data_IF_765462047542
#
_entry.id   IF_765462047542
#
_cell.length_a   1.000
_cell.length_b   1.000
_cell.length_c   1.000
_cell.angle_alpha   90.00
_cell.angle_beta   90.00
_cell.angle_gamma   90.00
#
_symmetry.space_group_name_H-M   'P 1'
#
loop_
_entity.id
_entity.type
_entity.pdbx_description
1 polymer ?
#
# COMPACT_ATOMS: atom_id res chain seq x y z
N UNK A 1 29.81 49.74 -34.82
CA UNK A 1 30.49 49.01 -33.92
C UNK A 1 29.79 48.79 -32.33
N UNK A 2 29.00 47.58 -32.33
CA UNK A 2 29.89 46.06 -32.75
C UNK A 2 29.89 45.44 -31.15
N UNK A 3 28.40 44.93 -30.87
CA UNK A 3 28.50 44.15 -29.53
C UNK A 3 29.10 43.00 -29.64
N UNK A 4 29.56 42.56 -28.27
CA UNK A 4 29.95 41.50 -28.35
C UNK A 4 29.40 41.09 -26.07
N UNK A 5 27.87 40.65 -26.50
CA UNK A 5 27.45 39.76 -25.38
C UNK A 5 28.18 38.66 -24.77
N UNK A 6 28.85 38.12 -23.76
CA UNK A 6 29.34 36.98 -23.34
C UNK A 6 28.23 36.04 -23.63
N UNK A 7 27.72 35.37 -23.89
CA UNK A 7 26.98 34.29 -23.80
C UNK A 7 27.55 33.24 -23.02
N UNK A 8 26.91 32.94 -21.34
CA UNK A 8 26.93 32.43 -20.63
C UNK A 8 26.65 30.64 -21.09
N UNK A 9 27.77 29.99 -21.52
CA UNK A 9 27.67 28.53 -21.70
C UNK A 9 27.20 28.16 -20.81
N UNK A 10 25.66 27.69 -20.92
CA UNK A 10 25.44 26.78 -19.63
C UNK A 10 25.93 25.31 -19.80
N UNK A 11 27.36 24.85 -18.75
CA UNK A 11 27.49 23.67 -19.09
C UNK A 11 26.62 22.38 -18.89
N UNK A 12 25.90 22.33 -19.80
CA UNK A 12 25.12 20.97 -19.72
C UNK A 12 26.19 19.58 -18.69
N UNK A 13 25.96 19.86 -17.00
CA UNK A 13 26.54 18.61 -16.67
C UNK A 13 25.30 17.96 -16.47
N UNK A 14 25.42 16.23 -16.74
CA UNK A 14 24.53 15.32 -16.94
C UNK A 14 24.75 14.37 -15.48
N UNK A 15 25.02 15.54 -14.32
CA UNK A 15 25.40 15.31 -12.48
C UNK A 15 24.35 15.93 -12.41
N UNK A 16 23.70 17.02 -12.37
CA UNK A 16 22.53 17.84 -11.50
C UNK A 16 21.69 17.22 -11.39
N UNK A 17 20.44 16.62 -12.35
CA UNK A 17 19.48 16.37 -12.26
C UNK A 17 19.28 14.86 -11.61
N UNK A 18 20.05 14.41 -11.26
CA UNK A 18 19.96 13.37 -10.53
C UNK A 18 20.00 13.70 -8.69
N UNK A 19 20.00 14.67 -8.19
CA UNK A 19 20.14 15.67 -6.81
C UNK A 19 18.74 16.26 -6.81
N UNK A 20 18.14 16.68 -8.16
CA UNK A 20 16.95 17.14 -7.52
C UNK A 20 15.85 16.29 -7.66
N UNK A 21 15.56 15.52 -8.41
CA UNK A 21 14.97 13.92 -7.97
C UNK A 21 15.02 13.06 -6.80
N UNK A 22 16.20 12.96 -6.46
CA UNK A 22 16.39 12.70 -5.20
C UNK A 22 15.89 13.79 -3.75
N UNK A 23 15.98 14.80 -4.07
CA UNK A 23 15.57 15.72 -3.16
C UNK A 23 13.74 15.87 -3.36
N UNK A 24 13.31 15.83 -4.14
CA UNK A 24 11.93 15.47 -4.22
C UNK A 24 11.08 14.16 -4.10
N UNK A 25 12.14 13.24 -4.27
CA UNK A 25 11.30 11.81 -3.47
C UNK A 25 11.99 11.60 -1.90
N UNK A 26 12.81 12.61 -1.31
CA UNK A 26 12.67 13.14 0.00
C UNK A 26 11.68 13.57 0.58
N UNK A 27 11.28 14.73 -0.05
CA UNK A 27 10.43 15.45 0.48
C UNK A 27 9.08 14.39 0.30
N UNK A 28 9.05 13.73 -0.61
CA UNK A 28 7.39 13.38 -0.48
C UNK A 28 7.64 11.64 0.52
N UNK A 29 8.61 11.28 1.03
CA UNK A 29 8.75 10.25 1.76
C UNK A 29 8.26 10.39 3.36
N UNK A 30 7.22 11.61 3.32
CA UNK A 30 6.25 12.12 4.80
C UNK A 30 6.90 12.87 5.88
N UNK A 31 7.76 13.41 5.46
CA UNK A 31 8.04 14.49 6.89
C UNK A 31 7.58 15.94 6.13
N UNK A 32 7.50 15.91 5.14
CA UNK A 32 7.37 17.47 4.44
C UNK A 32 5.33 18.56 4.75
N UNK A 33 5.74 19.03 5.42
CA UNK A 33 4.37 19.62 5.47
C UNK A 33 4.01 20.27 4.47
N UNK A 34 2.98 19.85 4.18
CA UNK A 34 2.19 20.23 2.83
C UNK A 34 1.38 21.82 3.38
N UNK A 35 1.96 22.50 2.42
CA UNK A 35 1.78 24.26 2.48
C UNK A 35 0.67 24.54 2.17
N UNK A 36 0.22 24.13 1.18
CA UNK A 36 -1.17 24.50 0.32
C UNK A 36 -1.83 23.82 -0.35
N UNK A 37 -3.16 23.56 -1.08
CA UNK A 37 -3.78 22.77 -1.12
C UNK A 37 -4.70 23.61 -2.10
N UNK A 38 -4.45 23.71 -3.34
CA UNK A 38 -5.56 24.23 -4.51
C UNK A 38 -6.32 23.28 -5.64
N UNK A 39 -7.54 23.16 -5.51
CA UNK A 39 -8.21 22.13 -6.20
C UNK A 39 -8.98 23.00 -7.05
N UNK A 40 -8.77 24.18 -8.22
CA UNK A 40 -9.33 24.93 -9.26
C UNK A 40 -9.72 23.93 -10.48
N UNK A 41 -10.56 24.12 -11.34
CA UNK A 41 -10.26 23.55 -12.62
C UNK A 41 -10.10 22.37 -13.08
N UNK A 42 -10.29 21.34 -12.22
CA UNK A 42 -10.00 20.02 -12.30
C UNK A 42 -8.67 19.46 -11.77
N UNK A 43 -7.84 20.22 -11.94
CA UNK A 43 -6.20 20.43 -11.29
C UNK A 43 -6.32 20.28 -9.75
N UNK A 44 -5.50 19.46 -9.55
CA UNK A 44 -4.96 19.33 -7.94
C UNK A 44 -3.85 19.88 -7.60
N UNK A 45 -3.40 21.16 -7.07
CA UNK A 45 -2.35 21.41 -6.78
C UNK A 45 -1.70 21.19 -5.42
N UNK A 46 -0.80 20.81 -4.98
CA UNK A 46 0.26 20.64 -4.05
C UNK A 46 1.15 20.91 -4.06
N UNK A 47 1.52 22.11 -2.77
CA UNK A 47 3.04 22.83 -2.67
C UNK A 47 3.91 22.40 -1.92
N UNK A 48 5.39 21.95 -1.48
CA UNK A 48 5.89 21.34 -0.10
C UNK A 48 6.96 22.09 -0.64
N UNK A 49 8.10 22.28 0.48
CA UNK A 49 8.86 22.89 0.46
C UNK A 49 10.07 22.18 1.29
N UNK A 50 11.37 22.34 0.84
CA UNK A 50 12.50 21.29 2.05
C UNK A 50 13.47 22.55 2.19
N UNK A 51 14.47 22.82 3.37
CA UNK A 51 15.41 23.12 3.30
C UNK A 51 16.70 22.66 3.13
N UNK A 52 17.54 22.72 2.14
CA UNK A 52 18.51 21.72 2.03
C UNK A 52 19.56 23.14 1.93
N UNK A 53 21.02 22.79 2.76
CA UNK A 53 22.88 23.64 3.15
C UNK A 53 21.76 24.83 3.09
N UNK A 54 21.02 25.68 3.91
CA UNK A 54 20.37 26.66 3.57
C UNK A 54 19.67 27.59 2.98
N UNK A 55 19.64 26.67 1.75
CA UNK A 55 18.55 26.79 0.55
C UNK A 55 17.14 26.44 0.43
N UNK A 56 16.01 27.25 0.56
CA UNK A 56 14.83 26.59 0.48
C UNK A 56 14.72 27.00 -0.60
N UNK A 57 14.28 25.33 -1.04
CA UNK A 57 13.45 24.40 -2.49
C UNK A 57 12.30 24.38 -2.32
N UNK A 58 10.97 25.31 -2.84
CA UNK A 58 9.86 25.15 -2.97
C UNK A 58 9.64 24.62 -3.88
N UNK A 59 8.76 23.29 -3.61
CA UNK A 59 8.28 21.91 -5.02
C UNK A 59 6.68 22.42 -5.22
N UNK A 60 6.14 22.66 -6.69
CA UNK A 60 4.42 22.55 -6.81
C UNK A 60 4.26 21.03 -7.49
N UNK A 61 3.38 19.83 -7.18
CA UNK A 61 3.16 19.25 -8.03
C UNK A 61 1.77 19.62 -8.54
N UNK A 62 1.41 19.19 -9.80
CA UNK A 62 0.40 19.68 -10.69
C UNK A 62 -0.56 18.51 -10.83
N UNK A 63 -1.82 18.25 -10.41
CA UNK A 63 -2.26 16.63 -10.74
C UNK A 63 -3.26 17.11 -11.24
N UNK A 64 -3.68 16.59 -12.85
CA UNK A 64 -4.82 16.66 -13.21
C UNK A 64 -5.59 15.24 -12.75
N UNK A 65 -7.04 15.11 -13.51
CA UNK A 65 -7.99 14.06 -13.39
C UNK A 65 -7.22 12.72 -14.17
N UNK A 66 -6.79 11.68 -13.04
CA UNK A 66 -6.48 11.09 -13.75
C UNK A 66 -7.65 9.68 -13.38
N UNK A 67 -7.33 8.54 -14.90
CA UNK A 67 -8.27 7.59 -14.71
C UNK A 67 -8.64 6.40 -13.57
N UNK A 68 -9.38 6.81 -12.93
CA UNK A 68 -9.35 5.89 -11.80
C UNK A 68 -9.87 4.19 -12.01
N UNK A 69 -10.22 3.48 -12.89
CA UNK A 69 -10.46 2.55 -13.39
C UNK A 69 -8.86 1.60 -13.32
N UNK A 70 -8.24 1.96 -13.45
CA UNK A 70 -6.80 1.60 -13.73
C UNK A 70 -5.88 1.72 -12.01
N UNK A 71 -6.30 2.56 -11.53
CA UNK A 71 -5.13 2.31 -10.28
C UNK A 71 -6.44 2.08 -8.95
N UNK A 72 -7.42 2.20 -8.73
CA UNK A 72 -8.67 1.91 -8.08
C UNK A 72 -9.26 0.70 -8.27
N UNK A 73 -10.27 0.91 -8.85
CA UNK A 73 -11.08 0.02 -9.28
C UNK A 73 -10.44 -1.41 -9.56
N UNK A 74 -9.96 -1.59 -10.46
CA UNK A 74 -9.40 -2.95 -10.82
C UNK A 74 -8.47 -3.92 -9.98
N UNK A 75 -7.62 -3.01 -9.04
CA UNK A 75 -6.74 -3.86 -7.89
C UNK A 75 -7.53 -3.84 -6.54
N UNK A 76 -8.72 -2.90 -6.77
CA UNK A 76 -9.75 -2.91 -5.86
C UNK A 76 -10.57 -4.48 -5.87
N UNK A 77 -11.33 -4.58 -6.89
CA UNK A 77 -12.01 -5.44 -7.45
C UNK A 77 -11.08 -7.22 -7.50
N UNK A 78 -10.40 -7.05 -7.78
CA UNK A 78 -9.42 -8.09 -7.24
C UNK A 78 -8.93 -8.50 -6.26
N UNK A 79 -8.11 -7.42 -5.48
CA UNK A 79 -8.37 -7.65 -3.71
C UNK A 79 -9.55 -8.07 -3.35
N UNK A 80 -10.90 -8.10 -3.53
CA UNK A 80 -12.57 -8.51 -3.31
C UNK A 80 -12.82 -9.65 -3.53
N UNK A 81 -12.47 -10.21 -5.00
CA UNK A 81 -12.62 -11.58 -5.67
C UNK A 81 -11.70 -12.46 -4.55
N UNK A 82 -10.15 -12.37 -4.41
CA UNK A 82 -9.29 -13.07 -3.29
C UNK A 82 -10.05 -13.30 -2.27
N UNK A 83 -10.18 -12.11 -1.82
CA UNK A 83 -10.66 -12.10 0.24
C UNK A 83 -12.05 -13.06 0.16
N UNK A 84 -13.16 -12.97 -1.24
CA UNK A 84 -14.02 -13.59 -1.26
C UNK A 84 -13.85 -15.36 -1.22
N UNK A 85 -12.90 -15.66 -2.23
CA UNK A 85 -12.61 -16.79 -2.55
C UNK A 85 -11.50 -17.37 -1.51
N UNK A 86 -10.57 -16.57 -0.32
CA UNK A 86 -10.61 -17.20 0.69
C UNK A 86 -11.41 -17.57 1.59
N UNK A 87 -12.31 -16.37 1.78
CA UNK A 87 -13.74 -16.94 2.77
C UNK A 87 -14.13 -18.23 2.59
N UNK A 88 -14.65 -18.73 1.27
CA UNK A 88 -14.82 -20.00 0.80
C UNK A 88 -14.31 -20.93 1.15
N UNK A 89 -12.69 -21.06 0.84
CA UNK A 89 -11.74 -22.07 1.36
C UNK A 89 -11.74 -22.47 2.69
N UNK A 90 -11.97 -21.24 3.57
CA UNK A 90 -11.68 -21.69 5.08
C UNK A 90 -13.44 -22.11 5.19
N UNK A 91 -14.75 -22.09 4.70
CA UNK A 91 -16.00 -22.31 4.91
C UNK A 91 -15.98 -24.22 4.88
N UNK A 92 -15.01 -24.40 3.32
CA UNK A 92 -14.64 -26.06 2.76
C UNK A 92 -14.21 -26.42 4.30
N UNK A 93 -13.23 -26.10 4.26
CA UNK A 93 -12.29 -26.18 5.38
C UNK A 93 -12.86 -26.68 6.75
N UNK A 94 -13.76 -25.81 6.92
CA UNK A 94 -14.48 -26.24 8.50
C UNK A 94 -15.24 -26.91 8.08
N UNK A 95 -16.29 -27.37 6.77
CA UNK A 95 -16.86 -28.37 6.74
C UNK A 95 -15.99 -29.88 6.42
N UNK A 96 -15.22 -30.06 6.03
CA UNK A 96 -14.12 -30.73 6.35
C UNK A 96 -13.94 -31.41 7.59
N UNK A 97 -13.42 -30.65 8.54
CA UNK A 97 -13.11 -30.79 9.36
C UNK A 97 -13.90 -30.84 10.24
N UNK A 98 -15.58 -30.63 10.28
CA UNK A 98 -16.88 -31.29 11.09
C UNK A 98 -17.61 -33.11 10.53
N UNK A 99 -16.76 -33.18 9.21
CA UNK A 99 -17.07 -34.53 8.70
C UNK A 99 -16.02 -35.46 9.15
N UNK A 100 -14.81 -35.27 9.26
CA UNK A 100 -13.99 -35.85 9.85
C UNK A 100 -13.36 -36.35 11.31
N UNK A 101 -14.54 -34.79 11.99
CA UNK A 101 -14.58 -35.32 13.50
C UNK A 101 -16.24 -36.01 13.64
N UNK A 102 -17.24 -35.96 12.88
CA UNK A 102 -18.44 -37.20 12.97
C UNK A 102 -17.90 -38.52 12.48
N UNK A 103 -16.97 -38.58 11.82
CA UNK A 103 -16.59 -39.74 11.26
C UNK A 103 -15.64 -40.51 12.41
N UNK A 104 -14.88 -39.53 13.02
CA UNK A 104 -13.92 -40.39 13.69
C UNK A 104 -14.63 -40.67 15.09
N UNK A 105 -15.82 -39.60 15.32
CA UNK A 105 -16.65 -40.18 16.52
C UNK A 105 -17.75 -41.32 16.45
N UNK A 106 -18.03 -41.88 15.06
CA UNK A 106 -18.70 -42.61 14.33
C UNK A 106 -18.04 -44.01 14.81
N UNK A 107 -16.86 -44.09 14.09
CA UNK A 107 -15.28 -44.99 14.78
C UNK A 107 -15.22 -45.42 16.19
N UNK A 108 -15.28 -44.23 16.88
CA UNK A 108 -15.32 -44.05 18.19
C UNK A 108 -16.54 -45.19 18.80
N UNK A 109 -17.55 -44.87 18.25
CA UNK A 109 -18.86 -45.30 18.84
C UNK A 109 -19.43 -46.94 18.70
N UNK A 110 -18.57 -46.81 17.32
CA UNK A 110 -18.48 -48.50 16.49
C UNK A 110 -17.70 -49.55 16.91
N UNK A 111 -16.38 -48.80 17.72
CA UNK A 111 -15.28 -50.13 18.46
C UNK A 111 -15.78 -50.43 19.88
N UNK A 112 -16.91 -50.17 19.99
CA UNK A 112 -17.44 -50.15 21.64
C UNK A 112 -16.51 -49.10 22.41
N UNK A 113 -17.71 -48.46 23.27
CA UNK A 113 -17.15 -47.21 24.67
C UNK A 113 -15.60 -48.24 25.30
N UNK A 114 -15.02 -47.95 24.93
CA UNK A 114 -13.79 -48.09 26.04
C UNK A 114 -13.44 -46.58 26.04
N UNK A 115 -13.72 -46.23 27.73
CA UNK A 115 -13.66 -45.23 28.73
C UNK A 115 -12.33 -44.35 27.86
N UNK A 116 -12.83 -42.82 28.00
CA UNK A 116 -11.55 -41.72 28.02
C UNK A 116 -12.41 -40.69 29.25
N UNK A 117 -12.80 -41.02 29.66
CA UNK A 117 -13.15 -39.82 31.31
C UNK A 117 -11.38 -39.33 31.08
N UNK A 118 -11.38 -38.61 30.14
CA UNK A 118 -9.96 -37.58 30.17
C UNK A 118 -10.03 -36.34 29.44
N UNK A 119 -10.95 -35.54 29.94
CA UNK A 119 -10.58 -33.96 28.95
C UNK A 119 -11.57 -32.78 29.85
N UNK A 120 -12.08 -33.56 31.15
CA UNK A 120 -12.93 -32.55 32.08
C UNK A 120 -12.08 -32.09 32.91
N UNK A 121 -10.47 -32.04 33.08
CA UNK A 121 -9.76 -32.22 34.13
C UNK A 121 -9.09 -30.83 33.71
N UNK A 122 -9.08 -29.36 32.68
CA UNK A 122 -8.66 -28.64 31.98
C UNK A 122 -9.26 -27.57 31.93
N UNK A 123 -10.08 -27.25 33.20
CA UNK A 123 -10.73 -25.82 32.91
C UNK A 123 -10.78 -25.82 34.76
N UNK A 124 -10.29 -26.08 35.39
CA UNK A 124 -10.34 -25.40 37.12
C UNK A 124 -9.01 -25.25 37.46
N UNK A 125 -8.83 -23.97 37.36
CA UNK A 125 -7.47 -23.60 37.78
C UNK A 125 -7.46 -21.94 36.62
#
# INVERSE_FOLDING_TARGET
MGGTSKLFECSTAPKAESNILSSVKECLKGKVKTKEFIALNSTLCLSFENIIDDVRLTWRLEALKAPVLQHLVTPLSMALEESIRQQFSVVETVKKLRRAYAAGKLERNALGGFHVDSLYHLTDL
#
